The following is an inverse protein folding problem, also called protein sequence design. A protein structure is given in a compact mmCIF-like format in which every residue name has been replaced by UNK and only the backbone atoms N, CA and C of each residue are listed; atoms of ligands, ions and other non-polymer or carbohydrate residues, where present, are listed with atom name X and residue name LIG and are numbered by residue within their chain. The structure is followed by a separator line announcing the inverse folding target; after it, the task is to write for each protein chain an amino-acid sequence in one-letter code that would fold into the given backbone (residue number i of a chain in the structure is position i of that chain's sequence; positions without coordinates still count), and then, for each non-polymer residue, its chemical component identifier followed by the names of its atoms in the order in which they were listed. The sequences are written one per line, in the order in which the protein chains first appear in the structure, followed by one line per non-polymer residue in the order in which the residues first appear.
data_IF_676064930664
#
_entry.id   IF_676064930664
#
_cell.length_a   1.000
_cell.length_b   1.000
_cell.length_c   1.000
_cell.angle_alpha   90.00
_cell.angle_beta   90.00
_cell.angle_gamma   90.00
#
_symmetry.space_group_name_H-M   'P 1'
#
loop_
_entity.id
_entity.type
_entity.pdbx_description
1 polymer ?
#
# COMPACT_ATOMS: atom_id res chain seq x y z
N UNK A 1 -5.25 -25.26 -17.24
CA UNK A 1 -5.93 -23.87 -17.28
C UNK A 1 -5.48 -22.70 -17.88
N UNK A 2 -5.85 -22.06 -18.44
CA UNK A 2 -6.05 -21.57 -19.52
C UNK A 2 -4.97 -19.43 -18.79
N UNK A 3 -3.99 -20.01 -18.82
CA UNK A 3 -3.54 -18.50 -18.09
C UNK A 3 -3.92 -17.36 -18.36
N UNK A 4 -4.79 -16.56 -17.94
CA UNK A 4 -4.72 -15.37 -18.23
C UNK A 4 -4.10 -14.30 -18.06
N UNK A 5 -3.92 -13.57 -19.27
CA UNK A 5 -2.49 -12.68 -19.13
C UNK A 5 -2.75 -11.29 -18.75
N UNK A 6 -2.41 -10.79 -17.40
CA UNK A 6 -2.87 -10.28 -16.69
C UNK A 6 -1.97 -8.96 -17.60
N UNK A 7 -2.99 -7.91 -17.19
CA UNK A 7 -2.44 -6.57 -18.08
C UNK A 7 -1.34 -5.71 -16.75
N UNK A 8 -0.31 -5.08 -17.33
CA UNK A 8 0.00 -4.61 -15.95
C UNK A 8 -0.56 -3.75 -15.40
N UNK A 9 -1.61 -2.97 -15.64
CA UNK A 9 -2.20 -2.21 -15.09
C UNK A 9 -3.45 -2.61 -13.86
N UNK A 10 -3.41 -4.09 -14.29
CA UNK A 10 -4.51 -4.98 -13.56
C UNK A 10 -3.31 -5.65 -12.35
N UNK A 11 -2.16 -5.53 -12.68
CA UNK A 11 -1.16 -5.98 -11.56
C UNK A 11 -1.11 -4.87 -10.70
N UNK A 12 -1.05 -3.67 -11.68
CA UNK A 12 -0.47 -2.32 -10.29
C UNK A 12 -2.22 -1.71 -9.59
N UNK A 13 -3.04 -2.47 -9.79
CA UNK A 13 -4.55 -2.25 -9.60
C UNK A 13 -4.40 -2.90 -8.32
N UNK A 14 -3.64 -4.51 -8.79
CA UNK A 14 -4.26 -5.50 -7.76
C UNK A 14 -3.02 -5.26 -6.47
N UNK A 15 -2.05 -4.97 -6.63
CA UNK A 15 -0.85 -4.59 -5.57
C UNK A 15 -1.38 -3.43 -4.45
N UNK A 16 -2.03 -2.43 -5.11
CA UNK A 16 -2.50 -1.50 -4.40
C UNK A 16 -4.02 -1.74 -3.64
N UNK A 17 -4.75 -2.68 -4.52
CA UNK A 17 -5.79 -3.05 -3.40
C UNK A 17 -5.54 -4.12 -2.12
N UNK A 18 -3.88 -4.96 -2.51
CA UNK A 18 -3.93 -5.66 -1.73
C UNK A 18 -3.14 -5.25 -0.54
N UNK A 19 -2.40 -3.94 -0.58
CA UNK A 19 -1.92 -2.93 0.24
C UNK A 19 -2.23 -2.28 1.36
N UNK A 20 -4.04 -2.02 0.72
CA UNK A 20 -4.98 -1.20 1.39
C UNK A 20 -5.57 -1.67 1.99
N UNK A 21 -5.97 -3.36 1.76
CA UNK A 21 -6.58 -4.33 2.42
C UNK A 21 -6.02 -5.15 3.70
N UNK A 22 -4.11 -4.88 3.26
CA UNK A 22 -3.59 -5.21 4.13
C UNK A 22 -3.50 -4.52 5.42
N UNK A 23 -3.43 -3.26 5.10
CA UNK A 23 -3.11 -2.24 5.87
C UNK A 23 -4.52 -1.47 6.61
N UNK A 24 -5.61 -2.00 6.09
CA UNK A 24 -7.05 -1.80 7.13
C UNK A 24 -7.13 -2.53 8.04
N UNK A 25 -6.93 -3.91 7.58
CA UNK A 25 -6.64 -5.10 8.65
C UNK A 25 -5.43 -4.71 9.90
N UNK A 26 -4.35 -4.60 9.55
CA UNK A 26 -3.48 -4.34 10.37
C UNK A 26 -3.93 -3.35 11.45
N UNK A 27 -4.44 -1.67 11.06
CA UNK A 27 -5.22 -0.86 11.51
C UNK A 27 -6.05 -1.23 12.35
N UNK A 28 -6.48 -1.50 11.99
CA UNK A 28 -8.17 -2.57 12.77
C UNK A 28 -7.81 -3.25 14.04
N UNK A 29 -6.44 -3.59 14.34
CA UNK A 29 -5.72 -4.94 15.62
C UNK A 29 -6.46 -3.93 16.93
N UNK A 30 -6.51 -4.45 17.93
CA UNK A 30 -6.46 -3.64 18.79
C UNK A 30 -5.22 -3.21 19.83
N UNK A 31 -4.01 -3.56 19.16
CA UNK A 31 -2.96 -3.41 19.65
C UNK A 31 -2.34 -1.83 18.61
N UNK A 32 -3.44 -1.58 17.77
CA UNK A 32 -3.33 -0.48 16.63
C UNK A 32 -3.85 1.00 17.24
N UNK A 33 -5.14 0.58 17.98
CA UNK A 33 -5.85 1.29 18.68
C UNK A 33 -5.48 2.07 20.13
N UNK A 34 -5.88 2.89 20.49
CA UNK A 34 -5.88 3.62 22.16
C UNK A 34 -7.08 2.42 22.71
N UNK A 35 -6.63 2.60 24.14
CA UNK A 35 -7.75 2.08 25.13
C UNK A 35 -9.25 2.75 24.73
N UNK A 36 -9.80 1.98 24.42
CA UNK A 36 -11.28 3.12 24.68
C UNK A 36 -11.73 3.18 23.05
N UNK A 37 -11.33 3.02 22.29
CA UNK A 37 -11.51 3.55 20.62
C UNK A 37 -12.27 2.27 19.84
N UNK A 38 -13.08 2.17 19.68
CA UNK A 38 -13.82 1.37 18.70
C UNK A 38 -13.59 2.02 17.21
N UNK A 39 -12.95 1.33 16.61
CA UNK A 39 -12.65 2.08 14.99
C UNK A 39 -13.65 1.05 14.09
N UNK A 40 -14.52 1.41 13.49
CA UNK A 40 -15.59 1.05 12.49
C UNK A 40 -14.64 0.47 11.72
N UNK A 41 -14.26 -0.73 10.73
CA UNK A 41 -13.79 -1.08 9.67
C UNK A 41 -13.65 -0.58 8.64
N UNK A 42 -15.03 0.17 8.40
CA UNK A 42 -14.84 1.04 6.83
C UNK A 42 -14.03 2.44 7.00
N UNK A 43 -14.38 2.75 8.21
CA UNK A 43 -12.58 3.89 8.59
C UNK A 43 -11.82 3.82 8.49
N UNK A 44 -11.24 2.67 9.32
CA UNK A 44 -10.05 1.61 8.67
C UNK A 44 -9.41 1.35 7.31
N UNK A 45 -10.62 0.96 6.42
CA UNK A 45 -10.48 0.64 5.25
C UNK A 45 -10.18 1.80 4.56
N UNK A 46 -10.96 3.20 5.00
CA UNK A 46 -11.12 4.58 4.34
C UNK A 46 -9.27 5.36 4.63
N UNK A 47 -9.35 5.39 5.69
CA UNK A 47 -7.76 5.25 6.19
C UNK A 47 -6.84 5.02 5.81
N UNK A 48 -6.84 3.77 5.66
CA UNK A 48 -5.42 2.87 5.02
C UNK A 48 -5.53 3.66 3.48
N UNK A 49 -6.97 3.30 3.04
CA UNK A 49 -6.78 3.72 1.75
C UNK A 49 -6.35 4.95 1.28
N UNK A 50 -6.35 6.12 1.75
CA UNK A 50 -6.17 7.54 1.95
C UNK A 50 -4.37 8.08 2.53
N UNK A 51 -3.89 6.77 3.15
CA UNK A 51 -2.70 6.30 3.10
C UNK A 51 -2.33 6.57 1.92
N UNK A 52 -2.33 5.08 1.43
CA UNK A 52 -1.72 4.43 0.59
C UNK A 52 -1.59 5.29 -0.79
N UNK A 53 -2.80 6.25 -0.97
CA UNK A 53 -2.78 7.22 -2.32
C UNK A 53 -2.36 8.63 -1.64
N UNK A 54 -1.91 9.06 -0.40
CA UNK A 54 -1.83 9.82 -0.13
C UNK A 54 -2.67 11.27 0.02
N UNK A 55 -3.88 10.93 0.02
CA UNK A 55 -4.83 11.71 -0.01
C UNK A 55 -5.09 12.81 1.02
N UNK A 56 -4.21 12.33 2.22
CA UNK A 56 -4.82 13.41 3.38
C UNK A 56 -6.06 13.54 4.18
N UNK A 57 -6.60 12.81 3.66
CA UNK A 57 -8.10 12.37 4.61
C UNK A 57 -8.45 11.46 5.50
N UNK A 58 -8.92 11.90 6.83
CA UNK A 58 -9.37 10.73 7.88
C UNK A 58 -10.40 11.07 8.13
N UNK A 59 -11.00 9.99 8.56
CA UNK A 59 -12.71 10.15 8.89
C UNK A 59 -12.50 10.07 10.46
N UNK A 60 -11.21 9.64 10.99
CA UNK A 60 -11.58 9.97 12.28
C UNK A 60 -10.16 10.39 12.87
N UNK A 61 -9.52 10.98 14.02
CA UNK A 61 -8.08 12.14 14.65
C UNK A 61 -7.74 10.94 14.58
N UNK A 62 -6.25 11.27 14.17
CA UNK A 62 -5.02 9.79 14.03
C UNK A 62 -4.65 9.91 15.26
N UNK A 63 -4.57 10.71 16.19
CA UNK A 63 -3.85 11.26 17.49
C UNK A 63 -5.03 10.52 18.11
N UNK A 64 -5.96 10.49 18.16
CA UNK A 64 -6.60 9.72 19.09
C UNK A 64 -7.49 8.46 18.71
N UNK A 65 -7.63 8.35 17.54
CA UNK A 65 -7.77 7.03 17.24
C UNK A 65 -6.81 5.85 17.27
N UNK A 66 -5.48 6.25 16.96
CA UNK A 66 -4.15 5.03 17.28
C UNK A 66 -2.88 5.41 18.17
N UNK A 67 -3.13 4.36 18.61
CA UNK A 67 -1.89 3.93 19.44
C UNK A 67 -0.32 4.52 18.43
N UNK A 68 0.71 4.42 19.15
CA UNK A 68 2.14 4.32 18.43
C UNK A 68 2.40 3.66 17.41
N UNK A 69 2.17 2.36 18.12
CA UNK A 69 2.36 0.99 16.81
C UNK A 69 1.51 1.80 15.43
N UNK A 70 -0.19 1.73 15.91
CA UNK A 70 -1.02 2.40 14.72
C UNK A 70 -0.07 3.19 13.88
N UNK A 71 -0.18 4.24 14.34
CA UNK A 71 0.44 5.37 14.28
C UNK A 71 1.92 5.44 13.18
N UNK A 72 2.51 3.81 13.31
CA UNK A 72 3.96 3.96 13.11
C UNK A 72 3.29 3.19 11.63
N UNK A 73 2.28 2.22 11.49
CA UNK A 73 1.70 1.13 10.45
C UNK A 73 0.81 2.32 9.54
N UNK A 74 0.65 3.58 10.26
CA UNK A 74 0.24 4.49 9.03
C UNK A 74 1.06 5.07 8.35
N UNK A 75 2.27 5.81 9.38
CA UNK A 75 3.28 6.30 8.82
C UNK A 75 3.64 5.31 7.27
N UNK A 76 4.14 4.49 7.60
CA UNK A 76 4.46 3.10 6.92
C UNK A 76 3.98 3.30 5.70
N UNK A 77 2.78 3.16 5.74
CA UNK A 77 1.38 3.29 4.29
C UNK A 77 1.76 4.31 3.79
N UNK A 78 1.74 5.68 4.45
CA UNK A 78 2.15 6.80 3.65
C UNK A 78 3.23 6.90 2.60
N UNK A 79 4.38 6.34 3.34
CA UNK A 79 5.45 6.19 3.03
C UNK A 79 5.84 4.94 1.37
N UNK A 80 4.65 3.78 1.48
CA UNK A 80 4.41 2.94 0.75
C UNK A 80 3.76 3.65 -0.68
N UNK A 81 3.11 4.26 -0.24
CA UNK A 81 2.51 5.31 -1.25
C UNK A 81 2.84 6.02 -2.18
N UNK A 82 4.16 6.83 -1.24
CA UNK A 82 4.76 8.40 -1.41
C UNK A 82 6.00 7.80 -2.64
N UNK A 83 6.34 7.01 -2.71
CA UNK A 83 7.64 5.69 -3.41
C UNK A 83 6.85 4.79 -4.35
N UNK A 84 5.63 4.89 -4.33
CA UNK A 84 5.06 3.93 -5.11
C UNK A 84 5.16 2.69 -5.01
N UNK A 85 3.78 1.76 -4.79
CA UNK A 85 3.46 0.29 -4.52
C UNK A 85 4.36 -0.69 -5.18
N UNK A 86 4.68 -0.63 -6.31
CA UNK A 86 5.39 -1.07 -7.91
C UNK A 86 7.13 -1.16 -7.42
N UNK A 87 7.22 0.43 -6.75
CA UNK A 87 8.91 1.15 -6.69
C UNK A 87 9.40 -0.09 -5.06
N UNK A 88 8.57 -0.01 -4.45
CA UNK A 88 8.84 -0.83 -3.12
C UNK A 88 9.31 -2.02 -3.45
N UNK A 89 8.00 -2.95 -3.96
CA UNK A 89 8.13 -3.87 -4.30
C UNK A 89 9.18 -4.55 -5.10
N UNK A 90 9.64 -3.98 -5.80
CA UNK A 90 10.97 -4.20 -6.62
C UNK A 90 12.42 -3.35 -5.86
N UNK A 91 12.16 -2.81 -5.26
CA UNK A 91 13.39 -2.43 -3.93
C UNK A 91 13.61 -3.63 -3.24
N UNK A 92 12.31 -3.91 -2.47
CA UNK A 92 12.59 -5.60 -1.89
C UNK A 92 13.03 -6.09 -2.30
N UNK A 93 12.98 -7.04 -4.08
CA UNK A 93 13.18 -8.30 -4.69
C UNK A 93 14.81 -7.48 -4.79
N UNK A 94 15.51 -6.74 -5.16
CA UNK A 94 16.50 -5.98 -4.54
C UNK A 94 17.15 -6.08 -3.75
N UNK A 95 16.88 -5.60 -2.45
CA UNK A 95 17.57 -6.23 -1.06
C UNK A 95 17.42 -7.37 -0.84
N UNK A 96 16.43 -8.13 -1.42
CA UNK A 96 16.76 -9.90 -0.88
C UNK A 96 17.53 -10.30 -2.22
N UNK A 97 18.56 -9.39 -2.64
CA UNK A 97 19.76 -10.17 -3.89
C UNK A 97 19.24 -10.67 -4.53
N UNK A 98 18.20 -10.87 -5.03
CA UNK A 98 17.44 -11.82 -6.03
C UNK A 98 16.89 -10.94 -7.34
N UNK A 99 17.93 -11.41 -8.68
CA UNK A 99 17.43 -10.31 -10.05
C UNK A 99 16.35 -10.30 -10.63
N UNK A 100 16.04 -8.89 -11.01
CA UNK A 100 14.77 -8.42 -11.22
C UNK A 100 14.38 -8.85 -12.57
N UNK A 101 13.45 -9.82 -12.84
CA UNK A 101 13.09 -10.20 -13.86
C UNK A 101 12.52 -8.88 -14.88
N UNK A 102 12.47 -9.50 -16.21
CA UNK A 102 12.08 -8.55 -17.49
C UNK A 102 10.89 -7.96 -16.63
N UNK A 103 9.89 -8.98 -16.38
CA UNK A 103 8.34 -8.67 -15.86
C UNK A 103 8.36 -7.41 -15.04
N UNK A 104 8.95 -7.58 -13.55
CA UNK A 104 9.26 -6.69 -12.55
C UNK A 104 9.50 -5.30 -13.09
N UNK A 105 10.49 -5.23 -14.15
CA UNK A 105 11.19 -4.08 -14.81
C UNK A 105 9.92 -3.17 -16.13
N UNK A 106 9.29 -4.18 -16.75
CA UNK A 106 7.82 -3.76 -16.99
C UNK A 106 6.41 -2.84 -16.16
N UNK A 107 6.47 -3.76 -15.03
CA UNK A 107 5.68 -3.10 -13.87
C UNK A 107 5.91 -2.03 -13.53
N UNK A 108 7.47 -1.40 -13.22
CA UNK A 108 7.71 -0.21 -12.49
C UNK A 108 7.64 0.97 -14.19
N UNK A 109 8.35 0.19 -15.12
CA UNK A 109 8.36 1.35 -16.21
C UNK A 109 7.04 1.87 -16.30
N UNK A 110 5.82 0.75 -16.46
CA UNK A 110 4.47 1.63 -16.56
C UNK A 110 4.02 2.17 -15.34
N UNK A 111 4.41 2.00 -14.23
CA UNK A 111 4.27 2.23 -13.07
C UNK A 111 4.85 3.58 -12.73
N UNK A 112 5.59 4.26 -13.18
CA UNK A 112 6.50 4.96 -13.26
C UNK A 112 5.71 6.12 -14.22
N UNK A 113 5.12 5.53 -15.31
CA UNK A 113 4.41 6.18 -16.72
C UNK A 113 5.72 6.67 -16.93
N UNK A 114 6.81 5.73 -17.60
CA UNK A 114 7.87 6.38 -18.05
C UNK A 114 8.12 6.41 -19.93
N UNK A 115 8.22 7.76 -20.09
CA UNK A 115 8.14 7.77 -21.84
C UNK A 115 8.85 6.77 -22.58
N UNK A 116 8.23 5.71 -23.19
CA UNK A 116 8.36 5.28 -24.64
C UNK A 116 9.77 5.41 -25.09
N UNK A 117 10.60 6.24 -24.80
CA UNK A 117 11.25 6.89 -26.34
C UNK A 117 11.77 5.18 -27.36
N UNK A 118 11.34 6.09 -28.34
CA UNK A 118 11.50 5.02 -29.31
C UNK A 118 12.54 4.91 -30.38
#
# INVERSE_FOLDING_TARGET
MKKRKMTPAKYIASSFTAVILLGAFLLSLPACLNSGVDLSPVDAFFTATSAVCITGLATVDPLYAFSPLGRTILALLIQIGGLGVASVGVGLIMLSGKKINMRARRLVKEGLNYPHFR
#
